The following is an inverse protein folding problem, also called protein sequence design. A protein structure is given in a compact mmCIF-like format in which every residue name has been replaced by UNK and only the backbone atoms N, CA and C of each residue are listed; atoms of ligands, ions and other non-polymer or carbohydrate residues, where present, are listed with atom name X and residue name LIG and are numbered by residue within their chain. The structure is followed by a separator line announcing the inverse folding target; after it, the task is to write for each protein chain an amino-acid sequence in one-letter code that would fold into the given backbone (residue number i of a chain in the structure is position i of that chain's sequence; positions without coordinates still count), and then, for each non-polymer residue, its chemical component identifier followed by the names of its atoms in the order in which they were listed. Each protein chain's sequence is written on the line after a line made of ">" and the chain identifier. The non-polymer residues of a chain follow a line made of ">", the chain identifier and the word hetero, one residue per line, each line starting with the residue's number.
data_IF_723897256445
#
_entry.id   IF_723897256445
#
_cell.length_a   1.000
_cell.length_b   1.000
_cell.length_c   1.000
_cell.angle_alpha   90.00
_cell.angle_beta   90.00
_cell.angle_gamma   90.00
#
_symmetry.space_group_name_H-M   'P 1'
#
loop_
_entity.id
_entity.type
_entity.pdbx_description
1 polymer ?
#
# COMPACT_ATOMS: atom_id res chain seq x y z
N UNK A 1 -91.13 1.72 23.47
CA UNK A 1 -89.94 1.63 22.14
C UNK A 1 -88.76 2.84 22.92
N UNK A 2 -88.00 2.13 23.46
CA UNK A 2 -86.07 2.16 23.73
C UNK A 2 -85.32 1.92 22.91
N UNK A 3 -84.48 2.93 22.22
CA UNK A 3 -84.12 3.14 21.32
C UNK A 3 -82.02 3.17 21.88
N UNK A 4 -81.60 1.67 22.14
CA UNK A 4 -80.25 1.81 22.73
C UNK A 4 -79.43 2.52 21.35
N UNK A 5 -78.23 3.57 22.27
CA UNK A 5 -77.26 4.18 21.21
C UNK A 5 -75.78 2.97 21.36
N UNK A 6 -75.36 2.19 20.60
CA UNK A 6 -73.67 2.09 21.24
C UNK A 6 -72.65 2.94 21.16
N UNK A 7 -71.90 2.53 21.87
CA UNK A 7 -70.82 3.21 22.16
C UNK A 7 -69.56 2.90 21.27
N UNK A 8 -69.14 3.76 20.11
CA UNK A 8 -68.16 2.87 19.93
C UNK A 8 -66.58 3.68 20.61
N UNK A 9 -65.98 2.67 20.95
CA UNK A 9 -64.62 3.00 21.76
C UNK A 9 -63.52 2.86 20.51
N UNK A 10 -63.29 4.23 20.37
CA UNK A 10 -61.70 4.55 19.77
C UNK A 10 -60.27 3.57 20.37
N UNK A 11 -60.37 3.20 20.30
CA UNK A 11 -58.64 2.43 20.06
C UNK A 11 -57.78 3.49 19.13
N UNK A 12 -57.21 4.46 19.81
CA UNK A 12 -55.92 4.94 19.71
C UNK A 12 -54.55 4.03 19.85
N UNK A 13 -54.36 3.77 18.26
CA UNK A 13 -53.10 3.15 18.45
C UNK A 13 -51.86 4.27 18.20
N UNK A 14 -50.97 4.08 19.26
CA UNK A 14 -49.33 4.29 19.53
C UNK A 14 -49.01 4.16 18.72
N UNK A 15 -47.91 4.47 17.28
CA UNK A 15 -47.06 4.21 16.90
C UNK A 15 -45.80 4.21 17.55
N UNK A 16 -44.84 3.85 18.07
CA UNK A 16 -43.78 3.89 18.74
C UNK A 16 -42.66 3.93 17.40
N UNK A 17 -42.33 4.89 17.19
CA UNK A 17 -41.11 5.03 16.15
C UNK A 17 -39.65 4.69 16.65
N UNK A 18 -39.11 3.46 16.63
CA UNK A 18 -38.03 3.34 17.28
C UNK A 18 -37.15 4.11 16.25
N UNK A 19 -36.40 4.85 16.47
CA UNK A 19 -35.11 5.45 15.95
C UNK A 19 -34.22 4.57 16.43
N UNK A 20 -33.98 3.83 15.08
CA UNK A 20 -32.93 3.01 15.13
C UNK A 20 -31.95 3.68 14.96
N UNK A 21 -30.41 3.90 16.17
CA UNK A 21 -29.45 4.56 15.99
C UNK A 21 -28.90 3.84 15.45
N UNK A 22 -28.39 4.22 14.19
CA UNK A 22 -27.52 3.47 13.51
C UNK A 22 -26.03 4.02 14.09
N UNK A 23 -24.51 3.11 14.30
CA UNK A 23 -24.15 3.32 15.18
C UNK A 23 -22.95 3.90 13.86
N UNK A 24 -22.68 4.95 13.76
CA UNK A 24 -21.79 5.93 13.24
C UNK A 24 -20.58 5.01 13.80
N UNK A 25 -19.74 3.89 13.24
CA UNK A 25 -18.63 3.19 13.14
C UNK A 25 -17.68 4.46 12.96
N UNK A 26 -16.99 4.82 13.84
CA UNK A 26 -15.51 5.79 13.94
C UNK A 26 -14.75 5.60 12.79
N UNK A 27 -14.81 6.33 11.45
CA UNK A 27 -13.23 6.19 11.01
C UNK A 27 -11.74 6.19 11.40
N UNK A 28 -11.20 5.11 11.58
CA UNK A 28 -10.30 5.45 12.05
C UNK A 28 -9.25 6.37 11.47
N UNK A 29 -8.65 7.26 12.22
CA UNK A 29 -8.08 8.30 12.26
C UNK A 29 -6.61 8.19 12.62
N UNK A 30 -6.22 8.76 12.20
CA UNK A 30 -4.76 9.21 12.35
C UNK A 30 -4.14 10.22 12.58
N UNK A 31 -2.72 10.32 13.70
CA UNK A 31 -1.60 11.07 13.55
C UNK A 31 -0.39 10.88 13.12
N UNK A 32 -0.23 11.66 12.13
CA UNK A 32 1.45 11.91 12.03
C UNK A 32 2.34 13.11 12.51
N UNK A 33 3.47 13.06 13.11
CA UNK A 33 4.59 13.73 12.86
C UNK A 33 5.69 13.55 13.28
N UNK A 34 6.88 14.38 12.54
CA UNK A 34 6.42 16.32 12.11
C UNK A 34 5.35 15.87 10.67
N UNK A 35 5.34 14.69 10.10
CA UNK A 35 4.98 14.50 8.42
C UNK A 35 6.22 15.69 7.37
N UNK A 36 5.63 15.73 6.36
CA UNK A 36 6.28 16.96 5.49
C UNK A 36 6.96 15.81 4.32
N UNK A 37 7.97 16.44 4.35
CA UNK A 37 8.87 16.14 3.48
C UNK A 37 9.80 14.81 4.12
N UNK A 38 9.87 13.77 3.61
CA UNK A 38 10.75 12.28 4.11
C UNK A 38 11.03 12.00 2.42
N UNK A 39 12.30 11.39 3.30
CA UNK A 39 13.09 10.46 2.16
C UNK A 39 13.39 9.42 3.42
N UNK A 40 13.66 7.91 2.09
CA UNK A 40 13.83 6.67 2.74
C UNK A 40 14.95 5.81 1.92
N UNK A 41 16.06 5.38 2.58
CA UNK A 41 17.04 4.33 1.73
C UNK A 41 17.02 3.28 2.51
N UNK A 42 17.33 2.12 1.04
CA UNK A 42 17.77 0.61 2.29
C UNK A 42 18.59 0.51 1.31
N UNK A 43 19.47 -0.04 1.79
CA UNK A 43 21.48 -0.51 1.48
C UNK A 43 21.06 -1.62 1.01
N UNK A 44 20.02 -2.45 0.83
CA UNK A 44 20.44 -3.43 0.07
C UNK A 44 18.65 -3.50 -0.29
N UNK A 45 18.09 -4.25 -1.72
CA UNK A 45 16.44 -4.76 -1.74
C UNK A 45 16.68 -6.21 -2.67
N UNK A 46 15.92 -7.04 -2.79
CA UNK A 46 15.66 -7.98 -3.48
C UNK A 46 14.33 -7.97 -3.96
N UNK A 47 13.96 -8.47 -5.36
CA UNK A 47 13.28 -8.57 -6.31
C UNK A 47 13.04 -9.99 -6.49
N UNK A 48 11.88 -10.49 -6.31
CA UNK A 48 12.14 -12.66 -6.68
C UNK A 48 10.59 -12.60 -7.32
N UNK A 49 10.49 -13.17 -8.46
CA UNK A 49 9.62 -14.10 -9.03
C UNK A 49 9.37 -15.08 -8.16
N UNK A 50 8.34 -15.76 -7.54
CA UNK A 50 7.53 -16.10 -6.37
C UNK A 50 7.84 -17.97 -7.22
N UNK A 51 7.11 -17.46 -8.95
CA UNK A 51 6.98 -19.34 -9.50
C UNK A 51 8.11 -19.39 -9.80
N UNK A 52 9.32 -18.99 -10.66
CA UNK A 52 10.51 -19.35 -11.41
C UNK A 52 11.63 -19.32 -10.18
N UNK A 53 11.57 -18.72 -8.91
CA UNK A 53 12.15 -18.39 -8.01
C UNK A 53 13.60 -17.69 -8.77
N UNK A 54 13.37 -17.10 -9.75
CA UNK A 54 14.43 -16.21 -10.45
C UNK A 54 14.55 -14.58 -8.93
N UNK A 55 15.61 -14.33 -9.37
CA UNK A 55 15.81 -12.82 -8.12
C UNK A 55 16.84 -12.31 -9.00
N UNK A 56 16.22 -10.91 -8.62
CA UNK A 56 17.25 -9.98 -8.83
C UNK A 56 17.95 -9.00 -7.36
N UNK A 57 18.75 -8.50 -7.24
CA UNK A 57 19.42 -7.64 -5.91
C UNK A 57 20.12 -6.10 -6.51
N UNK A 58 19.33 -5.33 -5.80
CA UNK A 58 19.58 -4.18 -5.93
C UNK A 58 20.99 -3.38 -4.44
N UNK A 59 21.92 -2.75 -4.87
CA UNK A 59 23.02 -2.83 -4.27
C UNK A 59 22.00 -1.43 -2.92
N UNK A 60 21.35 -1.06 -3.53
CA UNK A 60 20.91 -0.06 -2.86
C UNK A 60 19.37 0.74 -3.25
N UNK A 61 18.52 0.91 -2.89
CA UNK A 61 16.99 1.71 -3.35
C UNK A 61 16.98 3.16 -2.56
N UNK A 62 16.56 4.49 -2.43
CA UNK A 62 16.46 5.42 -2.34
C UNK A 62 14.66 6.10 -2.91
N UNK A 63 14.25 6.67 -1.81
CA UNK A 63 12.53 7.11 -2.14
C UNK A 63 12.69 8.54 -1.64
N UNK A 64 11.78 9.93 -2.32
CA UNK A 64 11.52 10.94 -1.53
C UNK A 64 10.15 11.00 -2.10
N UNK A 65 9.50 11.61 -0.86
CA UNK A 65 8.01 12.24 -0.99
C UNK A 65 7.67 12.85 0.10
N UNK A 66 6.37 12.98 0.53
CA UNK A 66 5.75 13.86 1.73
C UNK A 66 4.91 12.91 2.37
N UNK A 67 4.61 13.23 3.42
CA UNK A 67 3.59 12.75 4.39
C UNK A 67 2.68 13.67 5.07
N UNK A 68 1.12 13.69 5.10
CA UNK A 68 0.29 14.49 6.15
C UNK A 68 0.83 14.83 7.33
N UNK A 69 0.31 15.81 7.48
CA UNK A 69 0.78 16.12 9.16
C UNK A 69 -0.66 16.52 9.57
N UNK A 70 -0.64 16.31 10.98
CA UNK A 70 -1.62 16.84 11.99
C UNK A 70 -1.94 15.46 12.30
N UNK A 71 -3.49 15.46 13.06
CA UNK A 71 -4.27 14.66 13.85
C UNK A 71 -5.68 14.51 12.97
N UNK A 72 -6.39 13.09 12.96
CA UNK A 72 -7.75 13.35 12.32
C UNK A 72 -7.28 12.92 11.29
N UNK A 73 -6.60 12.59 10.72
CA UNK A 73 -6.34 12.42 8.88
C UNK A 73 -6.60 10.72 8.53
N UNK A 74 -7.21 10.75 6.93
CA UNK A 74 -7.41 9.71 6.64
C UNK A 74 -5.98 8.66 6.79
N UNK A 75 -6.20 7.27 6.39
CA UNK A 75 -5.11 6.46 6.49
C UNK A 75 -4.83 6.14 4.80
N UNK A 76 -6.25 6.51 3.71
CA UNK A 76 -5.75 6.60 2.50
C UNK A 76 -5.17 7.87 2.21
N UNK A 77 -3.95 7.27 0.89
CA UNK A 77 -3.12 8.47 0.94
C UNK A 77 -2.80 9.62 2.00
N UNK A 78 -1.91 8.70 2.86
CA UNK A 78 -1.30 9.24 4.08
C UNK A 78 -0.19 9.98 3.78
N UNK A 79 0.37 9.42 2.40
CA UNK A 79 1.77 10.34 1.60
C UNK A 79 1.51 10.00 0.44
N UNK A 80 2.90 10.78 0.24
CA UNK A 80 2.94 10.28 -1.77
C UNK A 80 4.71 10.09 -1.47
N UNK A 81 4.77 9.19 -2.32
CA UNK A 81 6.12 9.20 -3.04
C UNK A 81 6.45 9.83 -4.33
N UNK A 82 6.99 10.31 -4.63
CA UNK A 82 7.40 11.49 -5.68
C UNK A 82 8.57 11.09 -6.47
N UNK A 83 9.89 10.56 -5.95
CA UNK A 83 10.68 9.77 -6.62
C UNK A 83 11.00 8.53 -5.79
N UNK A 84 11.69 7.55 -6.70
CA UNK A 84 12.51 6.07 -6.03
C UNK A 84 13.21 5.88 -7.05
N UNK A 85 14.43 5.23 -6.80
CA UNK A 85 15.59 5.14 -7.65
C UNK A 85 16.04 3.44 -7.14
N UNK A 86 16.22 2.51 -8.03
CA UNK A 86 17.12 1.44 -8.10
C UNK A 86 18.60 1.91 -8.43
N UNK A 87 19.68 0.95 -7.44
CA UNK A 87 21.16 1.53 -7.91
C UNK A 87 21.22 -0.16 -7.91
N UNK A 88 22.03 -0.22 -9.08
CA UNK A 88 22.77 -1.56 -9.39
C UNK A 88 22.51 -2.66 -9.13
N UNK A 89 21.59 -2.80 -9.74
CA UNK A 89 20.73 -4.25 -9.72
C UNK A 89 21.44 -5.47 -10.77
N UNK A 90 21.49 -6.45 -9.88
CA UNK A 90 21.93 -7.60 -9.95
C UNK A 90 20.95 -9.09 -10.43
N UNK A 91 21.35 -9.67 -11.23
CA UNK A 91 20.87 -11.61 -10.64
C UNK A 91 22.11 -12.33 -10.39
N UNK A 92 21.52 -13.57 -10.02
CA UNK A 92 22.70 -14.01 -9.65
C UNK A 92 23.66 -14.79 -10.36
N UNK A 93 23.22 -14.48 -11.87
CA UNK A 93 23.84 -14.82 -13.20
C UNK A 93 24.57 -13.66 -13.48
N UNK A 94 25.30 -12.50 -12.63
CA UNK A 94 25.62 -11.16 -12.69
C UNK A 94 25.06 -10.32 -14.03
N UNK A 95 23.87 -10.84 -14.47
CA UNK A 95 23.21 -9.66 -15.70
C UNK A 95 22.75 -8.50 -14.84
N UNK A 96 23.34 -7.59 -15.28
CA UNK A 96 22.51 -6.22 -14.87
C UNK A 96 21.38 -5.55 -15.08
N UNK A 97 20.49 -5.05 -14.63
CA UNK A 97 19.07 -5.14 -14.41
C UNK A 97 19.12 -3.51 -14.28
N UNK A 98 18.43 -2.57 -15.50
CA UNK A 98 17.91 -1.17 -15.26
C UNK A 98 15.91 -1.15 -14.38
N UNK A 99 15.93 -0.58 -13.36
CA UNK A 99 14.81 -0.59 -12.88
C UNK A 99 14.63 0.25 -13.13
N UNK A 100 13.27 1.28 -13.19
CA UNK A 100 12.75 2.51 -13.53
C UNK A 100 11.25 2.95 -12.90
N UNK A 101 11.55 3.36 -12.13
CA UNK A 101 9.96 4.09 -11.16
C UNK A 101 9.02 4.39 -11.96
N UNK A 102 7.81 3.84 -12.29
CA UNK A 102 7.17 4.94 -13.33
C UNK A 102 5.71 5.32 -13.14
N UNK A 103 4.68 5.97 -13.28
CA UNK A 103 3.82 6.43 -12.86
C UNK A 103 3.31 7.09 -11.12
N UNK A 104 4.44 7.19 -11.06
CA UNK A 104 4.60 8.28 -9.71
C UNK A 104 3.43 9.57 -9.95
N UNK A 105 2.98 10.19 -8.67
CA UNK A 105 3.39 9.20 -7.51
C UNK A 105 2.65 8.37 -6.93
N UNK A 106 3.79 7.11 -6.48
CA UNK A 106 3.07 6.21 -5.88
C UNK A 106 2.33 6.51 -4.11
N UNK A 107 1.54 6.21 -3.77
CA UNK A 107 0.53 6.13 -2.83
C UNK A 107 1.23 5.66 -1.38
N UNK A 108 0.96 6.36 -0.42
CA UNK A 108 1.21 5.50 0.62
C UNK A 108 -0.09 5.22 1.81
N UNK A 109 -0.74 4.37 2.12
CA UNK A 109 -1.79 4.35 2.74
C UNK A 109 -1.19 3.63 4.16
N UNK A 110 -2.24 3.91 5.11
CA UNK A 110 -1.88 3.56 6.46
C UNK A 110 -3.35 2.29 6.74
N UNK A 111 -3.05 1.15 8.02
CA UNK A 111 -4.05 0.59 7.58
C UNK A 111 -4.87 0.23 9.36
N UNK A 112 -3.64 -0.10 9.97
CA UNK A 112 -3.27 -0.68 11.20
C UNK A 112 -2.05 -0.35 11.83
N UNK A 113 -2.22 0.24 13.39
CA UNK A 113 -1.14 0.33 14.12
C UNK A 113 -1.43 -0.31 16.00
N UNK A 114 -0.55 -0.97 15.66
CA UNK A 114 -0.16 -1.50 17.47
C UNK A 114 1.17 -1.44 17.81
N UNK A 115 1.20 -1.42 19.35
CA UNK A 115 2.41 -1.39 19.76
C UNK A 115 4.03 -0.54 19.14
N UNK A 116 3.16 0.27 18.56
CA UNK A 116 4.23 1.17 17.78
C UNK A 116 4.90 0.82 16.39
N UNK A 117 4.09 0.02 16.21
CA UNK A 117 4.35 -0.85 14.46
C UNK A 117 2.96 0.00 13.69
N UNK A 118 3.28 0.33 12.53
CA UNK A 118 2.34 0.54 11.73
C UNK A 118 2.32 -0.78 10.50
N UNK A 119 1.09 -0.87 10.61
CA UNK A 119 0.96 -1.75 9.19
C UNK A 119 0.15 -1.24 7.55
N UNK A 120 0.61 -0.82 6.36
CA UNK A 120 0.55 -0.27 5.37
C UNK A 120 0.54 -0.86 4.32
N UNK A 121 0.25 -0.12 2.97
CA UNK A 121 0.55 -0.17 1.83
C UNK A 121 1.24 1.13 1.19
N UNK A 122 2.09 0.64 0.08
CA UNK A 122 2.49 1.71 -1.12
C UNK A 122 1.48 0.83 -2.27
N UNK A 123 0.83 2.02 -2.94
CA UNK A 123 -0.19 1.47 -3.96
C UNK A 123 -0.04 2.24 -4.84
N UNK A 124 -0.71 2.36 -6.43
CA UNK A 124 -0.01 2.80 -7.72
C UNK A 124 0.96 2.65 -7.92
N UNK A 125 2.18 1.64 -7.97
CA UNK A 125 3.21 0.99 -8.16
C UNK A 125 3.37 0.58 -9.71
N UNK A 126 4.45 0.61 -10.46
CA UNK A 126 4.42 0.32 -11.70
C UNK A 126 5.95 0.55 -11.75
N UNK A 127 6.66 -0.31 -12.24
CA UNK A 127 8.13 -0.24 -12.17
C UNK A 127 8.44 -1.08 -13.73
N UNK A 128 9.20 -0.43 -14.45
CA UNK A 128 10.12 -0.81 -15.95
C UNK A 128 11.36 -1.15 -15.64
N UNK A 129 11.34 -2.95 -15.97
CA UNK A 129 13.02 -3.26 -15.83
C UNK A 129 13.34 -3.78 -17.15
N UNK A 130 14.40 -3.35 -17.29
CA UNK A 130 15.36 -3.59 -18.72
C UNK A 130 16.42 -4.15 -18.40
N UNK A 131 17.15 -5.79 -19.35
CA UNK A 131 18.17 -5.96 -19.43
C UNK A 131 18.58 -5.51 -20.34
N UNK A 132 19.98 -6.67 -20.80
CA UNK A 132 20.72 -6.53 -22.41
C UNK A 132 19.88 -7.60 -23.30
N UNK A 133 19.07 -8.21 -23.30
CA UNK A 133 18.21 -8.86 -24.07
C UNK A 133 16.11 -9.00 -23.21
N UNK A 134 16.32 -8.04 -22.13
CA UNK A 134 15.22 -8.50 -21.71
C UNK A 134 14.35 -7.11 -21.46
N UNK A 135 13.05 -7.29 -21.60
CA UNK A 135 12.05 -6.12 -21.29
C UNK A 135 10.89 -6.87 -19.90
N UNK A 136 10.79 -6.11 -19.07
CA UNK A 136 8.94 -6.47 -18.62
C UNK A 136 8.50 -4.95 -17.60
N UNK A 137 6.93 -5.17 -17.73
CA UNK A 137 6.90 -3.80 -17.08
C UNK A 137 6.16 -4.76 -15.40
N UNK A 138 6.58 -4.70 -14.00
CA UNK A 138 5.66 -4.69 -13.46
C UNK A 138 5.14 -4.17 -12.38
N UNK A 139 3.64 -4.46 -12.38
CA UNK A 139 2.76 -3.80 -12.15
C UNK A 139 1.20 -4.54 -11.36
N UNK A 140 0.61 -4.30 -11.02
CA UNK A 140 -0.91 -5.22 -10.10
C UNK A 140 -1.38 -5.62 -11.25
N UNK A 141 -2.56 -5.37 -12.11
CA UNK A 141 -3.61 -6.28 -12.77
C UNK A 141 -2.96 -6.21 -14.68
N UNK A 142 -2.45 -5.32 -14.70
CA UNK A 142 -1.81 -5.61 -16.27
C UNK A 142 -0.80 -4.12 -16.39
N UNK A 143 -0.16 -4.16 -17.62
CA UNK A 143 0.76 -3.23 -17.72
C UNK A 143 0.72 -2.11 -18.11
N UNK A 144 -0.61 -1.31 -17.56
CA UNK A 144 -1.16 0.12 -17.86
C UNK A 144 -2.02 0.64 -17.12
N UNK A 145 -2.35 -0.29 -15.81
CA UNK A 145 -3.35 0.19 -15.12
C UNK A 145 -2.75 1.02 -13.84
N UNK A 146 -1.24 0.56 -13.66
CA UNK A 146 -0.45 1.58 -12.55
C UNK A 146 -0.93 1.06 -10.77
N UNK A 147 -1.64 0.02 -10.80
CA UNK A 147 -2.24 -0.40 -9.32
C UNK A 147 -1.36 -1.73 -9.04
N UNK A 148 -0.23 -1.64 -9.04
CA UNK A 148 0.75 -2.32 -8.22
C UNK A 148 0.72 -1.90 -6.64
N UNK A 149 1.22 -2.97 -5.68
CA UNK A 149 0.75 -2.89 -4.61
C UNK A 149 1.68 -3.59 -3.77
N UNK A 150 2.41 -3.28 -2.80
CA UNK A 150 3.32 -4.20 -2.03
C UNK A 150 2.87 -3.40 -0.26
N UNK A 151 2.85 -4.46 0.64
CA UNK A 151 2.49 -4.08 2.00
C UNK A 151 3.84 -3.98 2.82
N UNK A 152 4.06 -3.32 4.02
CA UNK A 152 4.84 -2.57 4.66
C UNK A 152 4.59 -2.70 6.01
N UNK A 153 5.20 -2.91 7.41
CA UNK A 153 5.36 -2.38 8.58
C UNK A 153 6.64 -1.05 8.83
N UNK A 154 5.94 0.14 9.56
CA UNK A 154 6.78 0.48 9.62
C UNK A 154 6.89 0.74 11.53
N UNK A 155 7.95 0.48 11.76
CA UNK A 155 8.13 0.90 13.37
C UNK A 155 8.34 2.25 13.77
N UNK A 156 8.07 3.24 14.82
CA UNK A 156 8.02 4.25 15.24
C UNK A 156 9.56 4.27 15.94
N UNK A 157 9.69 3.07 16.48
CA UNK A 157 10.92 3.37 17.59
C UNK A 157 12.18 3.42 16.72
N UNK A 158 12.11 2.35 15.48
CA UNK A 158 13.49 2.12 14.47
C UNK A 158 13.75 2.93 13.43
N UNK A 159 12.39 3.46 12.94
CA UNK A 159 11.96 4.21 12.15
C UNK A 159 12.16 3.67 10.31
N UNK A 160 12.27 2.37 10.84
CA UNK A 160 12.16 1.55 9.98
C UNK A 160 11.10 0.72 9.19
N UNK A 161 11.10 0.60 7.66
CA UNK A 161 9.68 0.71 6.97
C UNK A 161 10.34 -1.01 6.10
N UNK A 162 9.81 -2.13 6.03
CA UNK A 162 10.39 -2.97 5.77
C UNK A 162 8.67 -3.46 5.15
N UNK A 163 9.25 -4.08 3.86
CA UNK A 163 8.00 -4.28 2.89
C UNK A 163 7.65 -5.80 3.25
N UNK A 164 6.80 -5.97 3.05
CA UNK A 164 5.98 -7.52 3.35
C UNK A 164 6.41 -8.24 2.23
N UNK A 165 5.84 -9.77 2.09
CA UNK A 165 6.46 -10.78 1.01
C UNK A 165 4.88 -11.39 0.72
N UNK A 166 3.95 -10.56 1.10
CA UNK A 166 2.69 -10.90 1.24
C UNK A 166 1.54 -10.15 1.44
N UNK A 167 0.82 -10.23 0.67
CA UNK A 167 -0.51 -9.48 0.63
C UNK A 167 -0.47 -8.60 -0.29
N UNK A 168 0.66 -8.37 -1.22
CA UNK A 168 1.17 -7.67 -2.84
C UNK A 168 0.36 -8.36 -4.02
N UNK A 169 0.01 -7.44 -4.88
CA UNK A 169 -0.59 -8.14 -5.75
C UNK A 169 0.62 -7.57 -7.24
N UNK A 170 1.87 -7.35 -7.06
CA UNK A 170 2.82 -7.15 -8.34
C UNK A 170 2.99 -8.48 -9.45
N UNK A 171 2.91 -8.26 -10.24
CA UNK A 171 3.26 -9.44 -11.44
C UNK A 171 4.20 -9.08 -12.62
N UNK A 172 4.86 -9.93 -13.32
CA UNK A 172 5.28 -9.11 -14.45
C UNK A 172 4.26 -9.56 -15.46
N UNK A 173 4.42 -8.53 -16.53
CA UNK A 173 3.87 -8.05 -17.58
C UNK A 173 4.34 -7.81 -18.89
N UNK A 174 4.30 -8.10 -20.19
CA UNK A 174 4.65 -7.53 -21.67
C UNK A 174 6.60 -8.28 -21.36
N UNK A 175 6.41 -9.17 -20.62
CA UNK A 175 7.86 -9.99 -20.77
C UNK A 175 8.25 -10.64 -22.15
N UNK A 176 9.77 -9.96 -22.46
CA UNK A 176 9.93 -9.80 -23.59
C UNK A 176 11.81 -10.66 -23.91
N UNK A 177 12.08 -11.58 -24.08
CA UNK A 177 13.66 -11.58 -24.35
C UNK A 177 14.45 -12.08 -22.86
N UNK A 178 13.62 -12.50 -22.07
CA UNK A 178 13.84 -12.77 -20.42
C UNK A 178 14.31 -14.25 -20.48
N UNK A 179 14.44 -15.18 -21.22
CA UNK A 179 14.77 -16.35 -21.03
C UNK A 179 14.30 -17.34 -20.00
N UNK A 180 12.98 -17.36 -19.91
CA UNK A 180 12.31 -17.67 -18.80
C UNK A 180 12.60 -18.00 -17.41
N UNK A 181 13.77 -16.63 -17.56
CA UNK A 181 14.14 -15.82 -15.87
C UNK A 181 12.73 -15.21 -15.45
N UNK A 182 11.89 -14.27 -15.91
CA UNK A 182 10.70 -13.90 -15.27
C UNK A 182 9.55 -14.30 -16.79
N UNK A 183 8.39 -14.69 -16.23
CA UNK A 183 7.23 -14.78 -17.85
C UNK A 183 6.07 -13.55 -16.95
N UNK A 184 5.39 -13.54 -18.22
CA UNK A 184 4.00 -12.48 -17.87
C UNK A 184 3.39 -13.34 -17.54
N UNK A 185 2.74 -12.66 -16.31
CA UNK A 185 2.04 -13.27 -15.00
C UNK A 185 1.66 -14.09 -13.75
N UNK A 186 3.92 -13.98 -13.76
CA UNK A 186 4.66 -14.29 -12.84
C UNK A 186 4.14 -13.81 -11.69
N UNK A 187 3.92 -13.84 -10.43
CA UNK A 187 3.99 -13.18 -9.09
C UNK A 187 5.31 -12.70 -8.98
N UNK A 188 5.43 -11.34 -8.54
CA UNK A 188 6.67 -11.29 -7.60
C UNK A 188 6.80 -10.15 -6.58
N UNK A 189 7.82 -10.63 -5.61
CA UNK A 189 7.83 -9.85 -4.32
C UNK A 189 8.96 -9.01 -4.18
N UNK A 190 8.76 -7.92 -3.44
CA UNK A 190 10.39 -6.79 -2.89
C UNK A 190 10.11 -6.84 -1.42
N UNK A 191 11.51 -7.46 -1.20
CA UNK A 191 12.19 -7.11 0.17
C UNK A 191 12.93 -6.23 0.08
N UNK A 192 12.84 -5.20 1.06
CA UNK A 192 13.33 -4.27 1.54
C UNK A 192 12.96 -3.80 3.04
N UNK A 193 14.64 -3.06 3.78
CA UNK A 193 14.00 -2.33 4.77
C UNK A 193 15.01 -1.24 4.57
N UNK A 194 13.84 -0.18 4.52
CA UNK A 194 14.21 1.46 4.25
C UNK A 194 14.25 2.11 6.15
N UNK A 195 15.43 3.07 6.13
CA UNK A 195 15.65 3.47 6.67
C UNK A 195 14.82 5.35 6.76
N UNK A 196 13.67 5.27 7.25
CA UNK A 196 13.01 6.45 6.77
C UNK A 196 13.41 7.68 7.67
N UNK A 197 13.83 9.00 7.38
CA UNK A 197 14.00 10.68 7.27
C UNK A 197 13.13 11.59 7.25
N UNK A 198 12.90 12.63 7.84
CA UNK A 198 12.91 12.41 9.53
C UNK A 198 11.90 11.14 9.77
N UNK A 199 12.49 10.92 11.46
CA UNK A 199 11.98 9.84 12.14
C UNK A 199 10.22 10.44 12.39
N UNK A 200 9.54 9.49 11.61
CA UNK A 200 8.16 9.64 12.12
C UNK A 200 7.24 8.65 13.13
N UNK A 201 6.33 9.70 14.02
CA UNK A 201 5.18 9.05 15.09
C UNK A 201 4.46 9.11 14.21
N UNK A 202 3.56 7.73 14.18
CA UNK A 202 2.46 7.30 13.68
C UNK A 202 1.54 6.53 14.44
N UNK A 203 0.48 6.99 14.78
CA UNK A 203 -0.25 6.42 15.89
C UNK A 203 -2.07 6.61 15.15
N UNK A 204 -2.68 5.75 15.27
CA UNK A 204 -4.12 5.51 15.59
C UNK A 204 -4.78 5.51 16.86
N UNK A 205 -6.00 5.42 17.00
CA UNK A 205 -6.85 5.66 17.97
C UNK A 205 -6.96 4.32 18.64
#
# INVERSE_FOLDING_TARGET
>A
MRYARPLIAGSAAILAATLGATAAFAATTWTIKPGGAVSASAPVASFKDTKTRSNATCDSMAASGTLKRGSGLSGSGAGSITAFTFNHCTSPLGVTWSLTATDLPWHLNLSSASGGVVTGSISHMQIKLLGPSCTAVIDGTSATVGNGHVRFHYSDATSHLTTLTTGGNLHFYNVTGCAGLWNTGDPMTISANFTVSPKQAITSP
#
